data_IF_251897960002
#
_entry.id   IF_251897960002
#
_cell.length_a   1.000
_cell.length_b   1.000
_cell.length_c   1.000
_cell.angle_alpha   90.00
_cell.angle_beta   90.00
_cell.angle_gamma   90.00
#
_symmetry.space_group_name_H-M   'P 1'
#
loop_
_entity.id
_entity.type
_entity.pdbx_description
1 polymer ?
#
# COMPACT_ATOMS: atom_id res chain seq x y z
N UNK A 1 -5.08 -9.63 -9.77
CA UNK A 1 -5.57 -10.73 -8.05
C UNK A 1 -7.18 -10.77 -7.87
N UNK A 2 -7.69 -9.83 -7.82
CA UNK A 2 -9.13 -9.64 -7.33
C UNK A 2 -10.60 -10.26 -8.60
N UNK A 3 -10.07 -10.90 -9.51
CA UNK A 3 -11.01 -11.53 -9.93
C UNK A 3 -10.20 -13.09 -9.83
N UNK A 4 -9.56 -13.34 -9.36
CA UNK A 4 -9.12 -14.73 -9.12
C UNK A 4 -9.35 -15.45 -7.90
N UNK A 5 -10.25 -16.58 -8.34
CA UNK A 5 -10.64 -17.72 -7.59
C UNK A 5 -10.00 -17.65 -5.93
N UNK A 6 -8.84 -17.96 -6.14
CA UNK A 6 -7.76 -17.98 -5.02
C UNK A 6 -8.17 -16.22 -4.02
N UNK A 7 -7.58 -15.10 -4.54
CA UNK A 7 -7.76 -14.04 -4.03
C UNK A 7 -9.06 -13.83 -3.47
N UNK A 8 -10.50 -14.10 -4.20
CA UNK A 8 -11.77 -14.55 -3.34
C UNK A 8 -11.80 -14.86 -1.96
N UNK A 9 -11.03 -16.16 -2.12
CA UNK A 9 -10.74 -16.91 -1.12
C UNK A 9 -10.67 -16.49 0.22
N UNK A 10 -8.82 -15.90 -0.12
CA UNK A 10 -8.23 -14.78 1.07
C UNK A 10 -9.08 -13.89 1.41
N UNK A 11 -9.92 -12.94 1.16
CA UNK A 11 -10.74 -12.03 1.13
C UNK A 11 -11.53 -12.55 1.79
N UNK A 12 -11.98 -13.48 1.71
CA UNK A 12 -13.55 -14.13 2.44
C UNK A 12 -12.93 -14.99 4.29
N UNK A 13 -11.72 -15.39 3.73
CA UNK A 13 -11.20 -15.97 4.92
C UNK A 13 -10.40 -14.76 5.80
N UNK A 14 -10.47 -13.58 5.24
CA UNK A 14 -10.30 -12.44 6.31
C UNK A 14 -11.71 -11.37 6.85
N UNK A 15 -12.53 -11.71 5.90
CA UNK A 15 -14.26 -11.12 6.58
C UNK A 15 -14.52 -12.16 7.63
N UNK A 16 -14.68 -13.05 7.79
CA UNK A 16 -15.43 -14.24 8.64
C UNK A 16 -14.74 -15.83 8.28
N UNK A 17 -13.82 -16.26 9.00
CA UNK A 17 -13.21 -17.70 9.01
C UNK A 17 -14.76 -18.80 9.31
N UNK A 18 -15.46 -18.41 10.00
CA UNK A 18 -16.33 -19.55 10.34
C UNK A 18 -17.37 -19.30 9.35
N UNK A 19 -17.67 -18.12 8.51
CA UNK A 19 -18.67 -18.14 7.48
C UNK A 19 -17.55 -18.80 6.09
N UNK A 20 -16.57 -18.43 5.81
CA UNK A 20 -15.45 -19.40 4.59
C UNK A 20 -15.78 -20.85 5.14
N UNK A 21 -15.41 -21.43 6.25
CA UNK A 21 -15.53 -22.53 6.18
C UNK A 21 -16.92 -23.53 6.27
N UNK A 22 -17.94 -22.73 6.40
CA UNK A 22 -19.28 -23.04 5.89
C UNK A 22 -19.90 -23.07 4.79
N UNK A 23 -19.17 -22.34 3.96
CA UNK A 23 -19.46 -22.39 2.16
C UNK A 23 -18.34 -23.15 1.86
N UNK A 24 -17.93 -24.21 2.33
CA UNK A 24 -16.97 -26.08 1.72
C UNK A 24 -15.60 -25.77 1.42
N UNK A 25 -15.07 -24.14 1.86
CA UNK A 25 -14.00 -23.78 1.97
C UNK A 25 -12.67 -24.49 2.75
N UNK A 26 -11.64 -24.97 2.52
CA UNK A 26 -10.93 -25.45 3.22
C UNK A 26 -9.90 -24.19 4.36
N UNK A 27 -10.48 -24.14 5.15
CA UNK A 27 -9.44 -22.27 5.76
C UNK A 27 -8.27 -23.10 5.77
N UNK A 28 -7.57 -24.28 6.86
CA UNK A 28 -6.57 -24.61 7.12
C UNK A 28 -5.56 -24.70 6.21
N UNK A 29 -6.10 -25.28 4.89
CA UNK A 29 -4.85 -25.62 3.48
C UNK A 29 -4.39 -23.83 3.27
N UNK A 30 -5.85 -23.06 3.10
CA UNK A 30 -5.53 -22.02 2.36
C UNK A 30 -4.25 -20.90 3.31
N UNK A 31 -4.76 -20.94 5.30
CA UNK A 31 -3.69 -20.03 5.83
C UNK A 31 -2.30 -21.08 5.91
N UNK A 32 -2.26 -22.11 5.85
CA UNK A 32 -0.82 -23.00 5.63
C UNK A 32 -0.50 -22.58 4.38
N UNK A 33 -0.82 -22.43 3.25
CA UNK A 33 -0.26 -21.79 2.16
C UNK A 33 0.27 -20.38 2.12
N UNK A 34 -0.63 -19.45 2.54
CA UNK A 34 -0.25 -18.19 2.66
C UNK A 34 1.02 -18.13 4.02
N UNK A 35 0.38 -18.52 5.10
CA UNK A 35 1.84 -18.97 5.29
C UNK A 35 3.30 -19.02 5.35
N UNK A 36 3.31 -20.19 4.65
CA UNK A 36 4.52 -20.70 3.54
C UNK A 36 4.86 -19.61 2.94
N UNK A 37 3.75 -19.50 1.79
CA UNK A 37 4.54 -18.15 0.82
C UNK A 37 5.53 -17.42 1.32
N UNK A 38 4.24 -16.27 2.57
CA UNK A 38 4.71 -15.20 3.38
C UNK A 38 6.38 -15.69 4.12
N UNK A 39 6.47 -16.76 4.55
CA UNK A 39 7.27 -16.80 5.75
C UNK A 39 8.44 -17.17 4.69
N UNK A 40 8.15 -18.02 3.49
CA UNK A 40 9.62 -18.52 2.32
C UNK A 40 10.17 -16.74 1.88
N UNK A 41 9.28 -15.08 2.12
CA UNK A 41 9.75 -13.99 1.57
C UNK A 41 10.27 -14.18 2.67
N UNK A 42 9.92 -13.52 4.53
CA UNK A 42 10.66 -13.10 5.25
C UNK A 42 12.11 -13.66 5.85
N UNK A 43 12.44 -15.16 5.48
CA UNK A 43 13.47 -15.75 5.44
C UNK A 43 14.51 -15.34 4.01
N UNK A 44 13.93 -15.20 3.06
CA UNK A 44 14.70 -15.33 1.78
C UNK A 44 15.44 -13.88 2.34
N UNK A 45 14.12 -12.46 3.06
CA UNK A 45 14.72 -11.51 3.51
C UNK A 45 15.76 -11.22 4.34
N UNK A 46 15.60 -11.76 5.27
CA UNK A 46 16.38 -12.08 6.65
C UNK A 46 17.61 -12.75 6.30
N UNK A 47 17.96 -13.91 5.66
CA UNK A 47 18.89 -14.28 4.94
C UNK A 47 19.85 -13.48 3.76
N UNK A 48 19.54 -12.39 3.30
CA UNK A 48 20.38 -11.45 2.66
C UNK A 48 20.12 -10.32 3.53
N UNK A 49 19.80 -10.28 4.39
CA UNK A 49 19.67 -9.05 5.29
C UNK A 49 21.28 -9.99 6.16
N UNK A 50 21.09 -11.29 6.81
CA UNK A 50 21.92 -11.37 7.88
C UNK A 50 23.54 -12.02 6.88
N UNK A 51 23.51 -11.76 5.64
CA UNK A 51 24.74 -11.75 5.18
C UNK A 51 25.48 -10.55 4.69
N UNK A 52 24.40 -9.26 4.75
CA UNK A 52 25.27 -7.84 4.19
C UNK A 52 25.47 -7.58 5.48
N UNK A 53 24.83 -8.08 7.13
CA UNK A 53 25.35 -7.04 8.12
C UNK A 53 26.92 -7.66 8.49
N UNK A 54 27.12 -9.11 8.36
CA UNK A 54 28.15 -9.97 8.68
C UNK A 54 28.59 -10.06 10.51
N UNK A 55 28.26 -9.07 11.29
CA UNK A 55 28.82 -9.17 12.45
C UNK A 55 27.00 -8.58 13.08
N UNK A 56 26.38 -10.04 13.55
CA UNK A 56 25.82 -9.56 14.46
C UNK A 56 25.88 -8.90 16.11
N UNK A 57 25.39 -7.66 16.16
CA UNK A 57 25.65 -7.22 17.29
C UNK A 57 23.82 -6.93 17.94
N UNK A 58 23.86 -7.69 19.16
CA UNK A 58 22.25 -7.45 20.00
C UNK A 58 22.28 -5.83 19.71
N UNK A 59 22.68 -4.58 19.74
CA UNK A 59 21.84 -3.41 19.16
C UNK A 59 21.39 -3.54 18.28
N UNK A 60 21.58 -3.73 17.30
CA UNK A 60 21.14 -3.66 16.09
C UNK A 60 19.93 -4.06 16.03
N UNK A 61 19.21 -5.30 17.07
CA UNK A 61 17.74 -5.54 17.09
C UNK A 61 16.97 -5.01 18.11
N UNK A 62 17.32 -3.76 18.66
CA UNK A 62 16.66 -3.24 20.02
C UNK A 62 15.79 -3.00 19.43
N UNK A 63 14.58 -2.13 20.24
CA UNK A 63 13.26 -1.68 20.23
C UNK A 63 13.33 -0.46 19.31
N UNK A 64 14.16 -0.04 19.28
CA UNK A 64 14.38 1.13 18.42
C UNK A 64 14.22 0.59 16.81
N UNK A 65 15.04 -0.37 16.83
CA UNK A 65 15.25 -0.66 15.25
C UNK A 65 13.48 -1.03 14.80
N UNK A 66 13.05 -1.98 15.17
CA UNK A 66 11.91 -2.45 15.37
C UNK A 66 10.61 -1.53 15.09
N UNK A 67 10.93 -0.32 15.90
CA UNK A 67 9.99 0.61 15.87
C UNK A 67 10.05 1.40 14.63
N UNK A 68 11.39 1.29 14.24
CA UNK A 68 11.65 2.06 13.02
C UNK A 68 10.96 1.20 11.78
N UNK A 69 11.28 -0.08 11.35
CA UNK A 69 10.63 -0.74 10.55
C UNK A 69 8.71 -0.86 10.29
N UNK A 70 8.36 -0.47 12.13
CA UNK A 70 6.94 -0.39 11.90
C UNK A 70 6.56 1.36 11.19
N UNK A 71 7.59 1.99 11.54
CA UNK A 71 6.56 3.43 11.40
C UNK A 71 7.23 3.92 10.21
N UNK A 72 7.98 2.99 9.70
CA UNK A 72 8.28 2.95 8.06
C UNK A 72 6.98 2.47 7.06
N UNK A 73 6.74 1.08 7.84
CA UNK A 73 5.66 0.60 6.96
C UNK A 73 3.96 1.79 7.23
N UNK A 74 3.69 2.31 8.28
CA UNK A 74 2.98 3.23 8.86
C UNK A 74 2.94 4.29 8.50
N UNK A 75 3.80 4.95 7.66
CA UNK A 75 4.26 6.43 6.57
C UNK A 75 4.26 5.83 5.82
N UNK A 76 4.56 4.88 5.19
CA UNK A 76 4.05 4.07 3.51
C UNK A 76 2.13 3.83 3.58
N UNK A 77 1.44 3.54 4.46
CA UNK A 77 0.63 3.01 4.21
C UNK A 77 0.59 1.37 4.33
N UNK A 78 -0.50 1.06 5.59
CA UNK A 78 -0.31 -0.34 5.76
C UNK A 78 -1.27 -1.20 4.82
N UNK A 79 -2.21 -0.75 4.42
CA UNK A 79 -3.18 -1.14 3.42
C UNK A 79 -2.78 -1.76 1.94
N UNK A 80 -1.70 -0.96 1.03
CA UNK A 80 -1.42 -1.36 0.02
C UNK A 80 0.18 -1.39 0.03
N UNK A 81 0.33 -3.18 0.02
CA UNK A 81 1.55 -3.54 -0.05
C UNK A 81 2.51 -3.05 -1.17
N UNK A 82 2.12 -2.45 -2.48
CA UNK A 82 2.99 -1.92 -3.57
C UNK A 82 3.61 -0.49 -2.97
N UNK A 83 2.60 0.68 -2.19
CA UNK A 83 2.67 1.59 -1.36
C UNK A 83 3.78 1.32 0.01
N UNK A 84 4.01 0.32 0.48
CA UNK A 84 4.49 0.15 1.82
C UNK A 84 6.38 -0.07 1.17
N UNK A 85 5.97 -1.34 -0.16
CA UNK A 85 7.40 -1.27 -0.53
C UNK A 85 7.77 -0.01 -1.09
N UNK A 86 7.42 0.78 -1.77
CA UNK A 86 8.04 2.14 -2.34
C UNK A 86 8.19 2.99 -1.41
N UNK A 87 7.79 3.25 -0.25
CA UNK A 87 7.85 3.78 0.82
C UNK A 87 9.37 3.61 2.19
N UNK A 88 9.21 2.17 2.10
CA UNK A 88 10.04 1.33 2.80
C UNK A 88 11.59 1.79 2.22
N UNK A 89 11.33 1.67 0.91
CA UNK A 89 12.56 1.86 -0.02
C UNK A 89 13.49 3.04 0.10
N UNK A 90 12.39 4.32 0.26
CA UNK A 90 12.34 5.84 -0.21
C UNK A 90 13.16 6.10 1.18
N UNK A 91 12.57 5.92 2.64
CA UNK A 91 13.17 5.86 3.65
C UNK A 91 13.76 5.09 3.93
N UNK A 92 14.37 4.29 4.14
CA UNK A 92 15.99 3.26 3.77
C UNK A 92 16.80 4.08 3.31
N UNK A 93 16.45 4.45 2.19
CA UNK A 93 17.25 5.20 1.40
C UNK A 93 17.69 6.58 1.69
N UNK A 94 16.58 7.19 2.01
CA UNK A 94 17.00 8.75 3.13
C UNK A 94 17.93 8.51 4.40
N UNK A 95 17.28 7.53 5.12
CA UNK A 95 18.10 7.16 6.40
C UNK A 95 19.32 6.30 5.91
N UNK A 96 19.96 5.97 5.39
CA UNK A 96 21.20 5.64 5.20
C UNK A 96 22.42 6.74 4.05
N UNK A 97 21.52 7.82 3.83
CA UNK A 97 22.37 8.91 3.14
C UNK A 97 23.05 10.01 4.86
N UNK A 98 21.37 9.53 5.62
CA UNK A 98 21.51 10.66 7.31
C UNK A 98 22.77 9.65 7.69
N UNK A 99 22.89 8.23 7.87
CA UNK A 99 23.32 7.43 8.16
C UNK A 99 25.47 7.43 8.37
N UNK A 100 25.48 8.46 6.80
CA UNK A 100 27.13 8.72 6.37
C UNK A 100 27.65 9.79 7.12
N UNK A 101 28.49 10.03 8.32
CA UNK A 101 29.05 10.81 9.54
C UNK A 101 29.70 11.52 8.57
N UNK A 102 29.48 13.04 8.24
CA UNK A 102 30.27 13.88 7.95
C UNK A 102 30.91 14.56 8.81
N UNK A 103 32.19 14.51 8.77
CA UNK A 103 33.17 15.20 9.82
C UNK A 103 33.65 16.52 8.65
N UNK A 104 32.79 17.59 9.19
CA UNK A 104 33.47 18.96 9.25
C UNK A 104 34.14 19.30 10.50
N UNK A 105 34.96 19.21 10.03
CA UNK A 105 35.92 20.60 11.02
C UNK A 105 36.44 20.08 12.27
N UNK A 106 36.54 18.67 12.09
CA UNK A 106 36.94 17.96 13.63
C UNK A 106 36.20 18.16 15.09
N UNK A 107 34.73 18.18 14.46
CA UNK A 107 33.49 17.52 15.24
C UNK A 107 32.98 16.35 15.44
N UNK A 108 33.13 15.44 15.55
CA UNK A 108 32.24 14.15 15.23
C UNK A 108 30.48 14.47 15.87
N UNK A 109 29.91 14.89 14.64
CA UNK A 109 28.88 14.70 15.05
C UNK A 109 28.13 13.21 14.97
N UNK A 110 27.23 13.36 16.29
CA UNK A 110 26.24 11.62 16.31
C UNK A 110 25.54 11.71 15.44
N UNK A 111 25.53 11.37 13.73
CA UNK A 111 24.13 11.35 13.23
C UNK A 111 23.02 10.35 13.51
N UNK A 112 23.25 9.31 14.44
CA UNK A 112 22.79 8.70 15.01
C UNK A 112 21.66 9.72 15.68
N UNK A 113 21.98 10.26 16.38
CA UNK A 113 20.64 11.36 16.55
C UNK A 113 19.97 11.98 15.99
N UNK A 114 20.50 12.89 15.13
CA UNK A 114 19.77 13.26 13.95
C UNK A 114 18.75 12.09 13.34
N UNK A 115 19.29 10.98 13.05
CA UNK A 115 18.65 10.09 12.04
C UNK A 115 17.19 9.77 12.88
N UNK A 116 16.88 10.11 14.31
CA UNK A 116 15.82 9.47 15.13
C UNK A 116 15.16 10.87 15.44
N UNK A 117 15.66 12.18 14.89
CA UNK A 117 14.49 13.37 15.27
C UNK A 117 14.19 13.73 13.73
N UNK A 118 14.66 13.28 12.65
CA UNK A 118 14.78 13.06 11.41
C UNK A 118 12.98 12.21 10.98
N UNK A 119 13.32 11.22 11.95
CA UNK A 119 12.66 9.99 11.89
C UNK A 119 11.16 10.34 12.32
N UNK A 120 11.57 10.83 13.73
CA UNK A 120 10.55 11.99 14.60
C UNK A 120 9.75 12.50 13.77
N UNK A 121 10.56 13.38 13.69
CA UNK A 121 9.79 14.45 12.31
C UNK A 121 8.99 13.69 11.42
N UNK A 122 9.14 12.99 10.53
CA UNK A 122 8.61 12.32 9.77
C UNK A 122 7.71 11.39 9.78
N UNK A 123 7.91 11.01 10.99
CA UNK A 123 6.21 10.14 11.54
C UNK A 123 5.65 11.24 12.13
N UNK A 124 5.90 12.28 12.65
CA UNK A 124 5.06 13.43 13.32
C UNK A 124 4.39 13.91 12.33
N UNK A 125 4.75 14.13 10.97
CA UNK A 125 4.35 15.11 9.97
C UNK A 125 3.36 13.51 9.07
N UNK A 126 3.80 12.61 9.20
CA UNK A 126 3.07 11.46 8.64
C UNK A 126 1.79 10.94 9.26
N UNK A 127 1.58 11.58 10.91
CA UNK A 127 0.64 11.21 11.57
C UNK A 127 -0.07 12.67 11.53
N UNK A 128 0.32 13.61 11.39
CA UNK A 128 -0.59 14.53 11.46
C UNK A 128 -1.43 15.16 10.30
N UNK A 129 -0.60 14.52 8.91
CA UNK A 129 -1.54 14.53 7.58
C UNK A 129 -2.32 13.37 7.88
N UNK A 130 -1.85 11.97 8.61
CA UNK A 130 -2.36 11.15 8.59
C UNK A 130 -3.81 10.88 10.07
N UNK A 131 -4.52 11.81 10.05
CA UNK A 131 -5.47 11.78 11.25
C UNK A 131 -6.50 10.30 10.48
N UNK A 132 -6.29 10.23 9.33
CA UNK A 132 -7.01 8.70 8.27
C UNK A 132 -5.60 8.69 7.29
N UNK A 133 -4.56 8.39 7.78
CA UNK A 133 -3.60 7.98 6.10
C UNK A 133 -3.13 8.84 5.40
N UNK A 134 -1.83 8.95 4.85
CA UNK A 134 -1.27 9.44 4.13
C UNK A 134 -2.08 8.96 1.93
N UNK A 135 -2.98 8.04 2.56
CA UNK A 135 -3.61 7.31 1.27
C UNK A 135 -4.61 8.03 0.61
N UNK A 136 -5.63 9.00 0.89
CA UNK A 136 -6.20 9.82 0.56
C UNK A 136 -6.13 10.69 -0.71
N UNK A 137 -4.31 11.51 -0.25
CA UNK A 137 -3.99 12.55 -1.10
C UNK A 137 -3.29 11.95 -1.99
N UNK A 138 -2.66 11.10 -2.22
CA UNK A 138 -1.45 10.06 -2.99
C UNK A 138 -2.61 9.24 -4.01
N UNK A 139 -3.92 8.36 -3.22
CA UNK A 139 -4.87 8.04 -4.59
C UNK A 139 -5.46 8.80 -5.70
N UNK A 140 -6.31 9.99 -4.86
CA UNK A 140 -6.56 11.53 -5.78
C UNK A 140 -5.61 11.61 -6.64
N UNK A 141 -4.55 11.63 -5.89
CA UNK A 141 -3.80 12.33 -7.30
C UNK A 141 -3.40 11.58 -8.39
N UNK A 142 -3.59 10.56 -8.55
CA UNK A 142 -2.87 9.22 -9.15
C UNK A 142 -4.37 8.75 -9.97
N UNK A 143 -5.51 8.93 -9.26
CA UNK A 143 -6.32 7.94 -10.42
C UNK A 143 -7.29 9.48 -10.96
N UNK A 144 -7.00 10.44 -11.39
CA UNK A 144 -7.54 11.32 -11.92
C UNK A 144 -7.59 11.33 -13.18
N UNK A 145 -6.12 11.23 -13.32
CA UNK A 145 -5.87 10.99 -15.05
C UNK A 145 -6.50 10.19 -15.74
N UNK A 146 -7.52 8.67 -14.91
CA UNK A 146 -8.40 7.70 -15.93
C UNK A 146 -9.58 7.47 -15.84
N UNK A 147 -10.16 8.35 -14.91
CA UNK A 147 -11.64 8.53 -14.93
C UNK A 147 -12.24 9.75 -15.77
N UNK A 148 -11.55 10.92 -16.06
CA UNK A 148 -12.06 11.52 -16.49
C UNK A 148 -12.27 11.48 -18.09
N UNK A 149 -11.70 10.60 -18.70
CA UNK A 149 -11.79 10.03 -20.32
C UNK A 149 -13.03 9.31 -20.43
N UNK A 150 -13.43 8.49 -19.31
CA UNK A 150 -14.39 7.38 -19.54
C UNK A 150 -15.41 8.09 -19.52
N UNK A 151 -15.89 9.31 -18.89
CA UNK A 151 -17.26 10.16 -18.53
C UNK A 151 -17.57 10.90 -19.82
N UNK A 152 -16.16 11.35 -20.75
CA UNK A 152 -16.76 12.43 -21.92
C UNK A 152 -17.07 11.15 -22.86
N UNK A 153 -16.28 10.12 -23.30
CA UNK A 153 -16.73 9.33 -24.34
C UNK A 153 -17.96 8.51 -24.61
N UNK A 154 -18.82 8.51 -23.38
CA UNK A 154 -19.47 8.12 -22.96
C UNK A 154 -21.29 9.32 -23.41
N UNK A 155 -20.78 10.48 -23.12
CA UNK A 155 -21.55 11.74 -23.59
C UNK A 155 -21.84 12.05 -25.18
N UNK A 156 -20.92 11.61 -25.81
CA UNK A 156 -20.73 11.62 -27.51
C UNK A 156 -20.96 10.72 -28.07
N UNK A 157 -21.08 9.29 -27.63
CA UNK A 157 -22.05 8.25 -28.00
C UNK A 157 -23.82 8.57 -27.97
N UNK A 158 -23.96 8.90 -26.76
CA UNK A 158 -25.43 9.30 -27.10
C UNK A 158 -26.34 9.87 -27.29
N UNK A 159 -25.56 11.30 -27.39
CA UNK A 159 -25.98 12.50 -28.47
C UNK A 159 -25.90 12.72 -29.62
N UNK A 160 -25.50 11.43 -30.62
CA UNK A 160 -25.44 10.55 -31.83
C UNK A 160 -26.60 10.01 -31.81
N UNK A 161 -27.13 8.94 -30.93
CA UNK A 161 -27.80 8.09 -30.94
C UNK A 161 -29.50 9.11 -31.17
N UNK A 162 -29.73 9.91 -30.45
CA UNK A 162 -30.84 10.44 -29.68
C UNK A 162 -31.58 11.56 -30.75
N UNK A 163 -30.86 12.16 -31.59
CA UNK A 163 -31.47 13.31 -32.49
C UNK A 163 -32.18 12.83 -33.90
N UNK A 164 -33.56 13.10 -33.45
CA UNK A 164 -34.17 13.19 -35.01
C UNK A 164 -34.91 11.31 -34.93
N UNK A 165 -35.69 10.79 -34.78
CA UNK A 165 -37.29 10.22 -35.23
C UNK A 165 -38.25 10.86 -34.48
N UNK A 166 -38.84 12.16 -35.61
CA UNK A 166 -40.20 12.85 -34.85
C UNK A 166 -41.20 11.40 -35.31
N UNK A 167 -41.65 9.99 -35.75
CA UNK A 167 -42.28 9.43 -36.32
C UNK A 167 -42.38 8.20 -34.66
N UNK A 168 -42.44 8.57 -33.45
CA UNK A 168 -42.27 7.89 -32.20
C UNK A 168 -43.22 8.73 -31.70
N UNK A 169 -43.88 9.89 -31.80
CA UNK A 169 -44.52 10.49 -31.13
C UNK A 169 -46.50 10.55 -31.19
N UNK A 170 -46.65 10.15 -32.89
CA UNK A 170 -47.71 9.83 -33.37
C UNK A 170 -48.24 8.52 -32.69
N UNK A 171 -47.32 7.76 -32.96
CA UNK A 171 -47.82 6.22 -32.02
C UNK A 171 -48.50 6.25 -30.96
N UNK A 172 -48.16 6.93 -29.75
CA UNK A 172 -48.88 6.87 -28.66
C UNK A 172 -50.47 7.63 -28.76
N UNK A 173 -50.89 8.20 -29.65
CA UNK A 173 -52.17 8.84 -29.43
C UNK A 173 -53.35 8.22 -29.69
N UNK A 174 -52.74 7.00 -30.74
CA UNK A 174 -53.89 6.29 -31.61
C UNK A 174 -54.56 5.03 -30.69
N UNK A 175 -53.74 4.84 -29.51
CA UNK A 175 -54.42 3.41 -28.75
C UNK A 175 -54.98 4.23 -27.25
N UNK A 176 -56.04 5.01 -27.32
CA UNK A 176 -56.86 4.92 -26.35
C UNK A 176 -58.28 5.25 -27.45
#
# INVERSE_FOLDING_TARGET
LSQSRFGLFVRALREDQDAAAALGVNTTRYKVLVFVVTSSMAALAGTVYGHYVTIITPNNLMILQMSLVVAMAVIAGVENFIAAAIGAILIEFMLEMLRTSFSIGGITVDMTLWRLVFFGMLLMLTLRFARNGLLVPVIDFFTRGHVAAETVARRTDDNGSGADDPADVVSQETRT
#
